data_IF_568988584199
#
_entry.id   IF_568988584199
#
_cell.length_a   1.000
_cell.length_b   1.000
_cell.length_c   1.000
_cell.angle_alpha   90.00
_cell.angle_beta   90.00
_cell.angle_gamma   90.00
#
_symmetry.space_group_name_H-M   'P 1'
#
loop_
_entity.id
_entity.type
_entity.pdbx_description
1 polymer ?
#
# COMPACT_ATOMS: atom_id res chain seq x y z
N UNK A 1 13.21 -6.57 -48.13
CA UNK A 1 12.83 -6.36 -49.44
C UNK A 1 11.41 -6.03 -49.01
N UNK A 2 10.50 -5.75 -49.29
CA UNK A 2 8.91 -5.83 -49.56
C UNK A 2 8.25 -5.76 -48.28
N UNK A 3 7.20 -5.07 -47.79
CA UNK A 3 6.34 -3.82 -47.94
C UNK A 3 4.73 -4.05 -47.74
N UNK A 4 4.32 -3.35 -47.09
CA UNK A 4 3.55 -3.15 -46.00
C UNK A 4 1.89 -1.95 -47.03
N UNK A 5 1.58 -2.22 -47.00
CA UNK A 5 0.69 -1.10 -47.62
C UNK A 5 -0.72 -0.35 -46.78
N UNK A 6 -1.35 0.80 -46.82
CA UNK A 6 -2.09 1.27 -45.90
C UNK A 6 -3.07 1.00 -46.50
N UNK A 7 -4.35 0.97 -45.85
CA UNK A 7 -5.63 1.15 -46.00
C UNK A 7 -6.39 1.77 -45.21
N UNK A 8 -6.80 2.86 -45.42
CA UNK A 8 -7.72 3.76 -44.55
C UNK A 8 -9.08 3.64 -44.84
N UNK A 9 -10.13 3.72 -43.91
CA UNK A 9 -11.58 3.89 -44.28
C UNK A 9 -12.06 5.12 -43.52
N UNK A 10 -12.88 5.67 -44.22
CA UNK A 10 -13.58 7.06 -44.17
C UNK A 10 -15.21 6.66 -43.64
N UNK A 11 -15.76 7.51 -42.86
CA UNK A 11 -17.24 7.14 -42.88
C UNK A 11 -17.62 8.36 -43.07
N UNK A 12 -18.52 8.65 -43.66
CA UNK A 12 -19.79 9.61 -43.94
C UNK A 12 -20.73 10.08 -43.05
N UNK A 13 -20.88 10.85 -42.88
CA UNK A 13 -21.70 12.06 -42.32
C UNK A 13 -22.97 12.15 -42.86
N UNK A 14 -24.59 11.79 -41.97
CA UNK A 14 -25.83 12.65 -42.51
C UNK A 14 -25.99 12.90 -41.31
N UNK A 15 -26.60 14.36 -40.50
CA UNK A 15 -26.94 14.43 -39.57
C UNK A 15 -29.05 15.01 -39.96
N UNK A 16 -29.59 15.19 -38.90
CA UNK A 16 -30.68 15.98 -38.31
C UNK A 16 -31.18 16.65 -37.58
N UNK A 17 -31.54 17.57 -37.50
CA UNK A 17 -31.31 18.33 -35.84
C UNK A 17 -32.93 18.25 -35.01
N UNK A 18 -32.81 18.06 -33.93
CA UNK A 18 -33.56 19.12 -32.74
C UNK A 18 -33.00 19.97 -32.00
N UNK A 19 -33.42 21.10 -31.83
CA UNK A 19 -33.15 21.76 -31.03
C UNK A 19 -34.47 22.09 -29.95
N UNK A 20 -34.25 22.21 -28.54
CA UNK A 20 -35.05 23.30 -27.94
C UNK A 20 -33.75 24.10 -26.68
N UNK A 21 -34.73 25.18 -25.64
CA UNK A 21 -34.61 26.58 -26.18
C UNK A 21 -33.61 27.90 -25.49
N UNK A 22 -34.00 29.02 -25.37
CA UNK A 22 -33.56 30.05 -25.38
C UNK A 22 -33.44 30.70 -24.30
N UNK A 23 -31.80 30.85 -23.87
CA UNK A 23 -31.35 31.59 -22.26
C UNK A 23 -31.91 32.75 -21.54
N UNK A 24 -33.43 32.56 -21.45
CA UNK A 24 -33.60 33.56 -20.55
C UNK A 24 -35.22 33.02 -19.41
N UNK A 25 -34.63 33.78 -18.22
CA UNK A 25 -35.64 33.54 -17.24
C UNK A 25 -35.35 32.59 -16.33
N UNK A 26 -33.98 32.55 -15.53
CA UNK A 26 -34.40 31.95 -14.48
C UNK A 26 -32.86 32.26 -12.83
N UNK A 27 -33.06 33.16 -13.26
CA UNK A 27 -32.28 34.60 -12.22
C UNK A 27 -32.86 34.01 -10.50
N UNK A 28 -32.14 33.44 -9.42
CA UNK A 28 -32.50 33.87 -7.83
C UNK A 28 -32.46 32.57 -7.39
N UNK A 29 -30.92 31.81 -6.77
CA UNK A 29 -30.42 31.26 -5.75
C UNK A 29 -29.28 31.81 -5.43
N UNK A 30 -28.63 32.15 -4.30
CA UNK A 30 -27.81 32.71 -3.44
C UNK A 30 -26.05 32.04 -3.60
N UNK A 31 -24.87 32.14 -3.82
CA UNK A 31 -24.11 31.76 -3.86
C UNK A 31 -23.36 30.75 -2.42
N UNK A 32 -23.06 29.52 -2.57
CA UNK A 32 -21.92 28.80 -1.85
C UNK A 32 -20.78 29.28 -2.02
N UNK A 33 -20.16 29.56 -0.80
CA UNK A 33 -18.60 29.71 -1.13
C UNK A 33 -17.94 28.57 -1.04
N UNK A 34 -16.87 28.61 -2.02
CA UNK A 34 -15.36 27.89 -2.30
C UNK A 34 -14.59 27.85 -3.39
N UNK A 35 -13.62 28.30 -2.19
CA UNK A 35 -12.57 29.09 -3.26
C UNK A 35 -11.56 28.03 -4.12
N UNK A 36 -11.57 27.75 -5.04
CA UNK A 36 -10.72 26.98 -5.95
C UNK A 36 -10.15 28.02 -7.14
N UNK A 37 -9.02 28.73 -6.79
CA UNK A 37 -8.92 29.98 -8.14
C UNK A 37 -8.04 29.54 -8.74
N UNK A 38 -8.36 29.57 -10.05
CA UNK A 38 -7.89 29.11 -11.52
C UNK A 38 -6.79 30.22 -11.58
N UNK A 39 -5.53 29.82 -11.89
CA UNK A 39 -4.39 31.15 -12.15
C UNK A 39 -4.85 32.04 -13.51
N UNK A 40 -5.42 31.39 -14.26
CA UNK A 40 -5.73 32.30 -15.21
C UNK A 40 -7.12 33.27 -14.82
N UNK A 41 -7.79 32.93 -14.31
CA UNK A 41 -9.11 34.25 -13.88
C UNK A 41 -8.43 35.43 -12.68
N UNK A 42 -7.88 35.09 -12.48
CA UNK A 42 -6.90 36.49 -11.64
C UNK A 42 -6.18 37.13 -12.58
N UNK A 43 -6.38 36.91 -13.94
CA UNK A 43 -5.80 38.25 -15.25
C UNK A 43 -7.00 38.91 -15.57
N UNK A 44 -8.00 39.02 -15.40
CA UNK A 44 -9.53 39.32 -15.85
C UNK A 44 -9.92 40.39 -15.48
N UNK A 45 -9.83 40.55 -13.97
CA UNK A 45 -10.76 41.63 -13.36
C UNK A 45 -9.86 43.17 -12.81
N UNK A 46 -8.08 42.95 -13.26
CA UNK A 46 -7.97 44.62 -13.02
C UNK A 46 -7.90 45.64 -14.40
N UNK A 47 -9.25 45.89 -14.72
CA UNK A 47 -9.68 46.98 -15.24
C UNK A 47 -10.05 48.01 -15.27
N UNK A 48 -9.64 48.55 -13.90
CA UNK A 48 -9.70 50.55 -13.52
C UNK A 48 -8.71 50.53 -12.18
N UNK A 49 -7.52 50.56 -12.95
CA UNK A 49 -6.24 51.49 -11.91
C UNK A 49 -6.01 52.36 -13.12
N UNK A 50 -6.15 54.11 -12.31
CA UNK A 50 -5.91 55.18 -13.22
C UNK A 50 -4.84 55.40 -12.13
N UNK A 51 -2.97 55.78 -13.09
CA UNK A 51 -1.72 56.03 -12.73
C UNK A 51 -1.97 57.47 -11.79
N UNK A 52 -0.94 57.25 -11.22
CA UNK A 52 -0.31 58.65 -10.11
C UNK A 52 0.57 59.27 -11.16
N UNK A 53 0.52 60.95 -11.40
CA UNK A 53 1.01 61.18 -12.33
C UNK A 53 2.14 61.68 -12.35
N UNK A 54 2.63 61.18 -13.50
CA UNK A 54 4.96 60.95 -13.63
C UNK A 54 4.71 60.25 -15.44
N UNK A 55 4.24 61.16 -16.36
CA UNK A 55 4.40 61.07 -18.01
C UNK A 55 4.49 59.54 -18.39
N UNK A 56 3.62 59.02 -19.01
CA UNK A 56 4.51 58.52 -20.27
C UNK A 56 2.46 58.16 -20.84
N UNK A 57 2.09 58.45 -22.41
CA UNK A 57 0.99 58.69 -23.09
C UNK A 57 0.05 57.69 -23.23
N UNK A 58 -1.06 57.95 -22.82
CA UNK A 58 -2.38 56.95 -23.24
C UNK A 58 -2.09 56.49 -24.69
N UNK A 59 -1.66 55.08 -25.24
CA UNK A 59 -2.24 54.46 -26.34
C UNK A 59 -2.56 52.94 -26.01
N UNK A 60 -3.37 52.97 -26.05
CA UNK A 60 -4.27 51.50 -26.95
C UNK A 60 -3.58 50.51 -26.97
N UNK A 61 -3.53 48.99 -25.89
CA UNK A 61 -3.92 47.80 -26.21
C UNK A 61 -4.11 46.76 -24.96
N UNK A 62 -5.83 46.15 -24.70
CA UNK A 62 -5.29 45.44 -23.16
C UNK A 62 -4.31 44.61 -22.97
N UNK A 63 -3.52 44.30 -23.61
CA UNK A 63 -2.36 43.65 -23.83
C UNK A 63 -0.79 43.76 -23.35
N UNK A 64 -0.60 45.30 -22.76
CA UNK A 64 0.33 45.95 -22.64
C UNK A 64 0.19 46.07 -20.70
N UNK A 65 -0.82 45.70 -20.04
CA UNK A 65 -0.53 45.29 -18.74
C UNK A 65 0.08 44.16 -17.98
N UNK A 66 -0.75 42.81 -18.85
CA UNK A 66 -0.68 41.47 -18.37
C UNK A 66 1.09 41.63 -18.99
N UNK A 67 1.31 42.22 -20.62
CA UNK A 67 2.87 42.01 -20.29
C UNK A 67 3.76 42.44 -19.41
N UNK A 68 3.44 43.57 -18.97
CA UNK A 68 4.53 43.96 -18.16
C UNK A 68 4.19 43.87 -16.44
N UNK A 69 2.86 43.02 -16.23
CA UNK A 69 2.73 42.16 -14.99
C UNK A 69 3.38 40.85 -14.99
N UNK A 70 3.82 40.36 -16.05
CA UNK A 70 3.84 39.17 -16.15
C UNK A 70 5.77 39.04 -16.54
N UNK A 71 6.16 40.28 -17.01
CA UNK A 71 7.38 40.30 -16.94
C UNK A 71 8.35 40.90 -15.73
N UNK A 72 7.43 41.46 -15.11
CA UNK A 72 7.96 41.56 -13.37
C UNK A 72 7.86 40.68 -12.72
N UNK A 73 6.39 39.54 -12.41
CA UNK A 73 6.63 38.63 -11.98
C UNK A 73 7.80 37.88 -12.56
N UNK A 74 8.21 37.41 -14.02
CA UNK A 74 9.29 36.60 -14.23
C UNK A 74 10.82 37.34 -13.47
N UNK A 75 10.58 38.40 -13.38
CA UNK A 75 12.55 39.24 -12.56
C UNK A 75 12.46 39.27 -11.48
N UNK A 76 11.05 39.22 -10.90
CA UNK A 76 11.24 39.23 -9.13
C UNK A 76 11.26 37.71 -8.84
N UNK A 77 10.81 36.25 -10.03
CA UNK A 77 10.54 35.45 -9.24
C UNK A 77 12.16 34.85 -9.87
N UNK A 78 13.13 35.38 -10.76
CA UNK A 78 14.50 35.10 -10.97
C UNK A 78 15.28 35.41 -9.60
N UNK A 79 14.97 36.65 -8.95
CA UNK A 79 15.71 37.78 -8.24
C UNK A 79 15.33 37.29 -6.92
N UNK A 80 14.57 35.97 -6.62
CA UNK A 80 13.60 35.33 -5.64
C UNK A 80 14.02 34.31 -5.67
N UNK A 81 14.68 33.50 -6.27
CA UNK A 81 15.03 32.28 -6.59
C UNK A 81 14.06 31.11 -6.43
N UNK A 82 12.52 31.89 -7.21
CA UNK A 82 11.58 31.23 -7.57
C UNK A 82 10.44 31.64 -6.46
N UNK A 83 10.53 32.46 -5.46
CA UNK A 83 9.59 33.00 -4.44
C UNK A 83 9.01 35.09 -4.95
N UNK A 84 7.97 35.16 -4.85
CA UNK A 84 7.33 36.53 -4.94
C UNK A 84 6.78 37.02 -3.88
N UNK A 85 6.58 37.64 -3.35
CA UNK A 85 5.67 38.70 -2.45
C UNK A 85 5.32 39.76 -3.15
N UNK A 86 3.43 39.47 -3.43
CA UNK A 86 2.42 40.64 -3.90
C UNK A 86 2.06 41.10 -3.00
N UNK A 87 2.42 42.66 -2.53
CA UNK A 87 1.01 43.57 -2.06
C UNK A 87 0.07 43.84 -2.96
N UNK A 88 -0.86 43.71 -2.40
CA UNK A 88 -2.16 44.41 -3.00
C UNK A 88 -2.73 45.33 -1.87
N UNK A 89 -3.12 47.11 -3.29
CA UNK A 89 -3.15 47.84 -2.04
C UNK A 89 -3.95 48.43 -1.49
N UNK A 90 -5.29 48.60 -0.91
CA UNK A 90 -6.08 49.34 -0.49
C UNK A 90 -6.25 50.95 -1.62
N UNK A 91 -7.96 51.34 -1.60
CA UNK A 91 -8.02 52.41 -2.40
C UNK A 91 -7.09 54.14 -1.69
N UNK A 92 -6.93 53.82 -0.36
CA UNK A 92 -6.30 54.80 0.51
C UNK A 92 -4.51 54.90 0.06
N UNK A 93 -4.26 53.49 -0.86
CA UNK A 93 -2.87 53.31 -0.59
C UNK A 93 -1.91 52.37 0.25
N UNK A 94 -2.81 52.36 1.27
CA UNK A 94 -1.81 51.48 2.53
C UNK A 94 -2.64 50.12 1.67
N UNK A 95 -1.15 48.62 2.22
CA UNK A 95 -1.64 47.45 1.97
C UNK A 95 -2.59 47.06 2.77
N UNK A 96 -3.28 46.52 1.81
CA UNK A 96 -4.67 45.78 2.30
C UNK A 96 -4.85 44.36 2.50
N UNK A 97 -3.45 43.68 1.70
CA UNK A 97 -3.23 42.10 1.62
C UNK A 97 -1.79 42.12 1.04
N UNK A 98 -1.35 40.80 1.34
CA UNK A 98 -0.01 40.74 1.18
C UNK A 98 -0.11 39.06 0.49
N UNK A 99 -0.11 38.55 -0.31
CA UNK A 99 0.41 37.31 -0.72
C UNK A 99 1.56 36.48 -1.93
N UNK A 100 1.54 35.47 -1.13
CA UNK A 100 3.33 35.18 -1.07
C UNK A 100 2.76 33.78 -2.11
N UNK A 101 3.85 33.93 -3.24
CA UNK A 101 3.55 32.85 -4.34
C UNK A 101 5.03 32.35 -4.34
N UNK A 102 5.19 30.80 -4.63
CA UNK A 102 6.13 30.22 -4.80
C UNK A 102 6.09 29.27 -6.28
N UNK A 103 7.01 29.67 -7.44
CA UNK A 103 7.50 28.60 -8.43
C UNK A 103 7.45 26.75 -8.07
N UNK A 104 8.60 26.77 -6.67
CA UNK A 104 8.36 25.08 -6.24
C UNK A 104 6.89 24.70 -5.20
N UNK A 105 6.54 23.89 -4.72
CA UNK A 105 6.03 23.02 -3.96
C UNK A 105 6.87 23.37 -2.39
N UNK A 106 6.60 24.68 -2.08
CA UNK A 106 7.30 24.59 -0.84
C UNK A 106 6.41 25.89 -0.08
N UNK A 107 6.00 24.87 1.33
CA UNK A 107 5.28 26.27 2.17
C UNK A 107 6.69 27.17 2.47
N UNK A 108 6.08 28.27 2.35
CA UNK A 108 7.21 29.89 2.74
C UNK A 108 7.40 29.80 4.26
N UNK A 109 5.95 29.76 4.96
CA UNK A 109 6.01 29.63 6.43
C UNK A 109 6.78 28.65 7.20
N UNK A 110 6.24 27.31 6.66
CA UNK A 110 6.80 26.23 7.72
C UNK A 110 8.19 26.34 7.18
N UNK A 111 8.75 26.71 5.52
CA UNK A 111 10.31 26.42 5.40
C UNK A 111 10.62 25.18 4.96
N UNK A 112 8.82 24.13 4.29
CA UNK A 112 9.27 22.96 3.59
C UNK A 112 9.00 23.34 2.36
N UNK A 113 10.05 22.26 1.73
CA UNK A 113 9.57 22.32 -0.05
C UNK A 113 9.67 20.67 -0.11
N UNK A 114 9.23 20.24 -1.19
CA UNK A 114 9.01 19.16 -1.45
C UNK A 114 9.25 18.94 -3.10
N UNK A 115 9.40 17.61 -3.09
CA UNK A 115 10.18 17.72 -4.65
C UNK A 115 8.62 17.45 -5.66
N UNK A 116 8.97 17.59 -6.85
CA UNK A 116 8.05 17.06 -8.09
C UNK A 116 7.14 16.12 -7.33
N UNK A 117 5.86 16.24 -7.54
CA UNK A 117 4.80 14.92 -7.57
C UNK A 117 4.92 14.06 -8.85
N UNK A 118 5.57 13.02 -8.26
CA UNK A 118 5.94 11.97 -9.58
C UNK A 118 5.21 10.85 -9.09
N UNK A 119 4.92 9.79 -9.56
CA UNK A 119 4.23 8.61 -9.33
C UNK A 119 4.97 7.13 -8.53
N UNK A 120 6.34 7.19 -8.35
CA UNK A 120 7.41 6.78 -7.48
C UNK A 120 6.99 7.32 -6.32
N UNK A 121 6.73 8.57 -6.35
CA UNK A 121 6.89 9.65 -4.37
C UNK A 121 5.74 8.68 -3.80
N UNK A 122 4.97 8.30 -4.31
CA UNK A 122 3.79 7.56 -3.87
C UNK A 122 4.13 6.09 -3.68
N UNK A 123 5.43 5.04 -4.02
CA UNK A 123 5.51 3.70 -3.89
C UNK A 123 6.76 3.86 -3.02
N UNK A 124 6.42 2.38 -1.53
CA UNK A 124 6.92 2.64 -0.55
C UNK A 124 8.17 1.48 -1.04
N UNK A 125 8.07 0.94 -2.39
CA UNK A 125 9.22 0.23 -2.84
C UNK A 125 10.17 1.32 -3.75
N UNK A 126 10.15 2.31 -3.31
CA UNK A 126 11.00 3.30 -4.13
C UNK A 126 11.93 4.39 -3.04
N UNK A 127 12.93 4.05 -3.38
CA UNK A 127 13.51 5.11 -1.78
C UNK A 127 13.17 6.53 -2.22
N UNK A 128 12.18 6.75 -2.60
CA UNK A 128 12.04 8.55 -2.99
C UNK A 128 10.36 8.50 -2.04
N UNK A 129 9.48 7.25 -1.76
CA UNK A 129 8.35 7.18 -1.29
C UNK A 129 8.58 6.74 0.03
N UNK A 130 9.81 5.70 -0.33
CA UNK A 130 9.63 4.71 0.62
C UNK A 130 9.85 5.67 2.19
N UNK A 131 9.42 5.54 3.63
CA UNK A 131 9.80 5.94 4.92
C UNK A 131 11.45 5.24 4.93
N UNK A 132 12.03 5.99 5.14
CA UNK A 132 13.69 6.22 5.51
C UNK A 132 14.21 4.40 6.49
N UNK A 133 13.18 5.18 7.35
CA UNK A 133 13.00 4.12 9.16
C UNK A 133 12.90 2.78 9.04
N UNK A 134 11.87 2.41 8.21
CA UNK A 134 11.88 1.29 7.92
C UNK A 134 11.23 0.39 6.35
N UNK A 135 12.72 1.80 5.52
CA UNK A 135 12.27 1.40 4.06
C UNK A 135 11.04 0.18 3.30
N UNK A 136 10.16 0.96 3.74
CA UNK A 136 8.67 0.82 3.38
C UNK A 136 8.04 -0.72 3.52
N UNK A 137 8.76 -1.11 4.40
CA UNK A 137 8.23 -2.34 5.21
C UNK A 137 6.99 -2.06 5.71
N UNK A 138 6.85 -1.12 6.62
CA UNK A 138 5.68 -0.50 7.65
C UNK A 138 6.12 -1.35 9.16
N UNK A 139 6.96 -2.39 9.02
CA UNK A 139 6.96 -2.85 10.29
C UNK A 139 8.89 -2.96 10.63
N UNK A 140 9.60 -3.26 12.11
CA UNK A 140 10.72 -3.17 12.09
C UNK A 140 10.93 -4.28 12.97
N UNK A 141 12.02 -4.94 12.47
CA UNK A 141 12.22 -6.46 13.70
C UNK A 141 12.46 -5.95 14.46
N UNK A 142 11.79 -6.29 15.64
CA UNK A 142 12.24 -5.99 17.41
C UNK A 142 12.34 -7.04 18.39
N UNK A 143 13.23 -7.28 19.30
CA UNK A 143 13.56 -7.99 20.02
C UNK A 143 12.39 -8.30 21.19
N UNK A 144 11.63 -9.96 20.90
CA UNK A 144 10.74 -10.06 21.81
C UNK A 144 10.99 -10.86 22.63
N UNK A 145 10.85 -9.87 24.27
CA UNK A 145 11.03 -10.90 25.16
C UNK A 145 10.88 -12.22 25.10
N UNK A 146 9.39 -12.46 24.86
CA UNK A 146 8.76 -14.02 25.29
C UNK A 146 9.19 -15.05 24.18
N UNK A 147 9.84 -14.62 23.13
CA UNK A 147 10.33 -15.66 22.38
C UNK A 147 11.62 -15.93 22.91
N UNK A 148 12.77 -15.00 23.20
CA UNK A 148 13.66 -15.23 24.06
C UNK A 148 13.83 -16.63 25.17
N UNK A 149 12.49 -16.44 25.83
CA UNK A 149 12.24 -17.37 26.70
C UNK A 149 11.71 -18.85 26.42
N UNK A 150 12.86 -20.10 25.86
CA UNK A 150 12.47 -20.98 25.17
C UNK A 150 11.76 -22.04 26.50
N UNK A 151 12.22 -22.56 27.63
CA UNK A 151 12.22 -22.96 28.66
C UNK A 151 11.88 -22.36 30.10
N UNK A 152 11.10 -21.87 30.50
CA UNK A 152 11.12 -21.12 31.64
C UNK A 152 11.37 -21.64 33.17
N UNK A 153 11.13 -23.29 33.00
CA UNK A 153 11.45 -24.38 33.89
C UNK A 153 13.08 -24.59 34.23
N UNK A 154 13.87 -24.28 33.14
CA UNK A 154 15.35 -24.41 33.38
C UNK A 154 15.88 -23.23 34.05
N UNK A 155 16.99 -23.44 34.72
CA UNK A 155 17.80 -22.38 34.82
C UNK A 155 18.45 -21.57 34.08
N UNK A 156 18.87 -20.55 34.25
CA UNK A 156 19.79 -19.62 33.05
C UNK A 156 20.47 -20.32 32.52
N UNK A 157 21.74 -21.19 33.47
CA UNK A 157 22.95 -21.70 32.88
C UNK A 157 22.70 -23.10 32.39
N UNK A 158 21.04 -23.65 32.78
CA UNK A 158 21.05 -24.96 31.54
C UNK A 158 20.37 -24.28 30.26
N UNK A 159 20.21 -23.20 29.53
CA UNK A 159 19.87 -22.39 28.77
C UNK A 159 18.07 -22.33 28.42
N UNK A 160 17.50 -21.70 29.93
CA UNK A 160 16.49 -21.06 30.08
C UNK A 160 15.85 -19.99 28.77
N UNK A 161 16.94 -19.56 28.25
CA UNK A 161 17.53 -18.40 27.56
C UNK A 161 17.97 -18.84 25.97
N UNK A 162 17.36 -19.03 25.12
CA UNK A 162 17.92 -19.24 23.39
C UNK A 162 18.99 -18.73 22.93
N UNK A 163 18.98 -17.29 22.60
CA UNK A 163 20.68 -16.45 23.03
C UNK A 163 21.74 -16.81 23.73
N UNK A 164 21.29 -17.49 25.10
CA UNK A 164 22.37 -18.12 25.71
C UNK A 164 22.57 -19.25 25.52
N UNK A 165 22.02 -20.74 24.96
CA UNK A 165 22.57 -21.26 24.66
C UNK A 165 23.42 -21.47 23.67
N UNK A 166 23.26 -20.54 22.29
CA UNK A 166 23.85 -20.60 21.22
C UNK A 166 25.34 -19.84 21.46
N UNK A 167 25.59 -18.32 21.86
CA UNK A 167 26.38 -17.68 21.77
C UNK A 167 27.00 -17.13 22.75
N UNK A 168 26.20 -16.66 24.47
CA UNK A 168 25.93 -15.83 24.99
C UNK A 168 26.67 -17.28 26.27
N UNK A 169 26.30 -18.01 26.46
CA UNK A 169 26.35 -19.21 27.42
C UNK A 169 27.94 -19.98 27.28
N UNK A 170 28.46 -20.02 25.93
CA UNK A 170 29.51 -20.56 25.63
C UNK A 170 31.12 -18.87 25.52
N UNK A 171 30.50 -18.00 25.80
CA UNK A 171 31.35 -17.02 26.01
C UNK A 171 31.53 -17.25 27.54
N UNK A 172 32.74 -17.33 28.27
CA UNK A 172 33.04 -16.91 29.54
C UNK A 172 32.73 -15.28 29.79
N UNK A 173 33.02 -14.42 28.83
CA UNK A 173 32.78 -13.27 29.12
C UNK A 173 31.57 -13.12 29.77
N UNK A 174 30.37 -13.08 28.63
CA UNK A 174 28.86 -13.11 29.25
C UNK A 174 28.35 -13.55 30.36
N UNK A 175 28.66 -15.04 30.81
CA UNK A 175 28.35 -15.34 31.77
C UNK A 175 28.84 -15.25 33.21
N UNK A 176 30.14 -14.58 33.66
CA UNK A 176 30.92 -13.94 33.86
C UNK A 176 30.14 -12.59 34.48
N UNK A 177 30.03 -11.92 33.49
CA UNK A 177 28.77 -10.60 33.74
C UNK A 177 27.71 -11.10 34.33
N UNK A 178 27.19 -11.62 33.82
CA UNK A 178 25.26 -12.17 34.07
C UNK A 178 25.91 -12.53 35.63
N UNK A 179 26.99 -13.21 36.30
CA UNK A 179 26.79 -13.77 37.23
C UNK A 179 27.17 -12.47 38.42
N UNK A 180 27.96 -11.65 37.75
CA UNK A 180 28.47 -10.47 38.71
C UNK A 180 27.17 -9.82 38.77
N UNK A 181 26.14 -9.68 37.86
CA UNK A 181 24.89 -8.64 37.95
C UNK A 181 24.23 -9.45 39.15
N UNK A 182 23.95 -11.29 38.82
CA UNK A 182 23.30 -11.88 39.69
C UNK A 182 23.74 -11.44 41.59
N UNK A 183 24.74 -11.15 41.39
CA UNK A 183 25.16 -11.54 43.50
C UNK A 183 24.87 -9.89 43.48
N UNK A 184 25.15 -9.01 42.74
CA UNK A 184 24.08 -7.88 43.25
C UNK A 184 22.84 -7.84 43.38
N UNK A 185 22.13 -7.95 42.30
CA UNK A 185 20.49 -8.26 42.30
C UNK A 185 19.76 -9.59 42.83
N UNK A 186 20.51 -10.18 43.61
CA UNK A 186 20.46 -11.40 44.98
C UNK A 186 19.74 -12.85 44.14
N UNK A 187 20.29 -13.14 42.36
CA UNK A 187 19.97 -14.42 41.82
C UNK A 187 21.22 -15.11 41.27
N UNK A 188 21.09 -16.10 41.39
CA UNK A 188 22.51 -16.98 40.35
C UNK A 188 21.94 -17.68 39.33
N UNK A 189 23.33 -17.72 38.86
CA UNK A 189 23.03 -18.72 37.49
C UNK A 189 22.15 -20.23 37.14
N UNK A 190 22.23 -20.83 38.86
CA UNK A 190 21.18 -22.05 38.66
C UNK A 190 19.84 -21.92 39.23
N UNK A 191 19.80 -20.28 39.29
CA UNK A 191 18.03 -20.10 39.66
C UNK A 191 17.25 -20.28 38.46
N UNK A 192 16.27 -20.90 38.74
CA UNK A 192 15.26 -21.41 37.70
C UNK A 192 14.37 -19.99 36.89
N UNK A 193 14.30 -19.52 35.51
CA UNK A 193 13.77 -18.67 34.77
C UNK A 193 12.26 -18.23 35.83
N UNK A 194 11.31 -19.09 35.87
CA UNK A 194 10.29 -19.02 36.75
C UNK A 194 10.57 -18.44 37.80
N UNK A 195 11.67 -18.62 38.73
CA UNK A 195 11.48 -18.11 40.31
C UNK A 195 12.42 -17.04 40.52
N UNK A 196 12.41 -16.50 39.37
CA UNK A 196 13.13 -14.74 39.41
C UNK A 196 12.13 -13.64 39.65
N UNK A 197 11.80 -12.68 40.26
CA UNK A 197 11.26 -11.41 40.73
C UNK A 197 11.33 -10.71 39.52
N UNK A 198 10.56 -9.72 39.39
CA UNK A 198 10.32 -9.10 37.82
C UNK A 198 11.51 -8.28 37.60
N UNK A 199 12.12 -7.53 38.84
CA UNK A 199 13.11 -7.08 39.05
C UNK A 199 14.36 -7.35 38.26
N UNK A 200 14.45 -8.83 38.80
CA UNK A 200 15.91 -9.38 38.33
C UNK A 200 15.65 -10.05 36.96
N UNK A 201 14.57 -10.06 36.70
CA UNK A 201 13.72 -10.48 35.14
C UNK A 201 14.27 -9.57 34.16
N UNK A 202 14.09 -8.31 34.19
CA UNK A 202 14.80 -6.79 33.95
C UNK A 202 16.13 -6.85 33.69
N UNK A 203 16.68 -6.95 34.91
CA UNK A 203 18.64 -6.80 34.96
C UNK A 203 18.63 -7.91 33.73
N UNK A 204 18.06 -9.18 34.17
CA UNK A 204 18.81 -10.16 32.71
C UNK A 204 18.61 -9.98 31.32
N UNK A 205 17.35 -9.46 31.14
CA UNK A 205 16.90 -8.63 29.79
C UNK A 205 17.47 -7.59 29.59
N UNK A 206 17.65 -6.28 30.11
CA UNK A 206 17.98 -4.86 29.95
C UNK A 206 18.90 -4.69 30.53
N UNK A 207 19.69 -5.20 31.42
CA UNK A 207 20.79 -5.27 31.98
C UNK A 207 21.20 -4.54 32.95
N UNK A 208 21.98 -3.83 33.44
CA UNK A 208 22.15 -3.02 34.89
C UNK A 208 23.29 -1.85 34.61
N UNK A 209 22.58 -1.03 34.23
CA UNK A 209 23.50 0.95 34.18
C UNK A 209 24.73 0.86 35.25
N UNK A 210 24.40 0.19 36.61
CA UNK A 210 25.62 0.44 37.05
C UNK A 210 26.82 -0.79 36.90
N UNK A 211 28.23 -0.16 36.85
CA UNK A 211 29.44 -0.73 36.66
C UNK A 211 29.68 -1.86 37.55
N UNK A 212 29.73 -3.51 36.69
CA UNK A 212 29.87 -4.83 37.43
C UNK A 212 31.94 -5.02 37.21
N UNK A 213 32.26 -5.38 38.59
CA UNK A 213 33.77 -5.77 38.32
C UNK A 213 33.47 -7.14 38.62
N UNK A 214 34.25 -7.50 37.42
CA UNK A 214 34.58 -9.40 37.68
C UNK A 214 35.81 -9.81 36.59
N UNK A 215 36.06 -10.85 37.35
CA UNK A 215 37.25 -11.56 36.55
C UNK A 215 37.40 -12.48 35.76
N UNK A 216 38.28 -12.37 34.53
CA UNK A 216 38.14 -13.20 33.80
C UNK A 216 39.77 -13.46 33.07
N UNK A 217 40.10 -14.92 32.70
CA UNK A 217 41.13 -15.37 32.38
C UNK A 217 40.98 -15.33 30.58
N UNK A 218 41.89 -14.55 30.18
CA UNK A 218 41.88 -14.16 28.50
C UNK A 218 42.85 -16.07 28.35
N UNK A 219 42.76 -15.55 26.82
CA UNK A 219 43.67 -16.95 25.43
C UNK A 219 44.86 -16.74 26.04
N UNK A 220 45.78 -15.75 26.82
CA UNK A 220 46.71 -16.03 27.19
C UNK A 220 47.30 -16.54 28.65
N UNK A 221 46.28 -17.36 29.34
CA UNK A 221 46.27 -17.51 30.79
C UNK A 221 45.99 -16.82 31.86
N UNK A 222 46.13 -15.37 31.79
CA UNK A 222 46.17 -14.42 32.67
C UNK A 222 45.00 -14.13 33.36
N UNK A 223 45.06 -13.85 34.30
CA UNK A 223 44.00 -13.45 34.70
C UNK A 223 43.48 -12.00 35.19
N UNK A 224 42.88 -11.58 34.36
CA UNK A 224 42.57 -10.02 34.29
C UNK A 224 41.16 -9.30 35.40
N UNK A 225 41.15 -8.09 36.00
CA UNK A 225 40.00 -7.90 36.30
C UNK A 225 39.34 -6.71 35.66
N UNK A 226 37.99 -7.04 35.38
CA UNK A 226 37.49 -5.65 34.56
C UNK A 226 36.42 -5.26 35.01
N UNK A 227 35.98 -3.64 35.04
CA UNK A 227 34.91 -2.86 35.07
C UNK A 227 33.82 -2.52 33.96
N UNK A 228 32.44 -2.99 33.96
CA UNK A 228 32.17 -2.64 32.56
C UNK A 228 30.70 -2.49 33.27
N UNK A 229 29.68 -2.08 32.37
CA UNK A 229 28.23 -2.38 32.51
C UNK A 229 27.59 -3.56 32.05
N UNK A 230 26.38 -4.30 32.45
CA UNK A 230 25.79 -5.56 31.89
C UNK A 230 24.50 -4.86 31.07
N UNK A 231 25.02 -5.31 29.82
CA UNK A 231 23.46 -4.67 28.41
C UNK A 231 22.69 -5.53 28.70
N UNK A 232 22.62 -6.38 29.40
CA UNK A 232 21.33 -7.59 28.95
C UNK A 232 21.40 -8.60 27.96
N UNK A 233 20.72 -9.48 27.62
CA UNK A 233 19.99 -10.28 26.42
C UNK A 233 19.79 -9.53 25.71
N UNK A 234 18.53 -8.36 25.58
CA UNK A 234 18.28 -7.62 24.26
C UNK A 234 18.89 -6.65 23.63
N UNK A 235 19.72 -5.97 24.64
CA UNK A 235 20.56 -5.49 23.73
C UNK A 235 21.98 -6.35 23.10
N UNK A 236 22.46 -7.35 23.77
CA UNK A 236 22.85 -8.93 22.82
C UNK A 236 21.91 -9.02 21.28
N UNK A 237 21.04 -9.68 21.39
CA UNK A 237 20.13 -9.68 20.33
C UNK A 237 20.77 -8.79 19.13
N UNK A 238 20.08 -7.63 19.38
CA UNK A 238 19.63 -6.06 19.08
C UNK A 238 21.27 -6.05 18.15
N UNK A 239 22.29 -5.74 18.62
CA UNK A 239 23.65 -5.68 18.64
C UNK A 239 24.44 -6.77 17.47
N UNK A 240 24.48 -8.07 17.96
CA UNK A 240 24.63 -9.57 17.08
C UNK A 240 23.53 -9.21 15.78
N UNK A 241 22.59 -8.94 15.41
CA UNK A 241 21.26 -8.47 14.44
C UNK A 241 22.19 -7.33 13.49
N UNK A 242 22.51 -6.51 13.92
CA UNK A 242 22.63 -5.22 13.34
C UNK A 242 24.53 -5.83 12.53
N UNK A 243 25.11 -5.97 14.30
CA UNK A 243 27.15 -6.24 13.34
C UNK A 243 27.15 -7.90 12.72
N UNK A 244 26.49 -8.42 13.03
CA UNK A 244 26.61 -10.16 12.97
C UNK A 244 26.80 -10.40 11.67
N UNK A 245 27.17 -11.71 11.24
CA UNK A 245 27.56 -12.38 9.82
C UNK A 245 25.76 -12.60 9.73
N UNK A 246 25.45 -12.94 7.92
CA UNK A 246 24.18 -13.18 7.65
C UNK A 246 23.26 -14.54 8.35
N UNK A 247 24.08 -15.19 9.01
CA UNK A 247 24.17 -16.92 9.69
C UNK A 247 23.66 -16.33 11.11
N UNK A 248 24.43 -15.57 11.29
CA UNK A 248 24.29 -15.03 13.11
C UNK A 248 23.11 -14.34 13.19
N UNK A 249 22.38 -13.15 12.21
CA UNK A 249 21.38 -12.28 11.37
C UNK A 249 20.31 -13.31 11.68
N UNK A 250 20.20 -14.60 11.17
CA UNK A 250 19.27 -15.31 10.94
C UNK A 250 18.82 -15.75 12.53
N UNK A 251 19.63 -16.46 13.29
CA UNK A 251 19.73 -17.10 14.42
C UNK A 251 19.14 -16.08 15.10
N UNK A 252 19.52 -14.34 15.24
CA UNK A 252 18.70 -13.65 15.91
C UNK A 252 17.36 -13.24 15.75
N UNK A 253 16.58 -13.13 14.22
CA UNK A 253 15.60 -13.23 14.30
C UNK A 253 14.41 -14.38 14.57
N UNK A 254 15.17 -15.47 14.94
CA UNK A 254 14.32 -15.83 15.74
C UNK A 254 13.89 -16.03 16.77
N UNK A 255 14.30 -14.87 17.43
CA UNK A 255 14.32 -13.97 18.58
C UNK A 255 13.25 -12.49 18.56
N UNK A 256 12.72 -12.36 17.49
CA UNK A 256 12.67 -10.92 17.03
C UNK A 256 10.88 -11.06 16.50
N UNK A 257 9.86 -10.28 16.72
CA UNK A 257 9.08 -10.33 16.15
C UNK A 257 8.60 -8.41 15.22
N UNK A 258 8.06 -9.09 14.18
CA UNK A 258 7.75 -7.35 13.61
C UNK A 258 6.89 -6.82 14.16
N UNK A 259 7.36 -5.67 14.85
CA UNK A 259 6.40 -4.37 15.29
C UNK A 259 6.09 -3.54 14.72
N UNK A 260 5.52 -3.09 14.96
CA UNK A 260 4.31 -1.24 13.44
C UNK A 260 5.56 -0.32 13.68
N UNK A 261 6.28 0.14 12.70
CA UNK A 261 7.67 0.90 12.54
C UNK A 261 6.67 2.27 12.92
N UNK A 262 7.41 3.23 14.50
CA UNK A 262 6.93 4.34 15.24
C UNK A 262 6.61 5.36 13.95
N UNK A 263 7.79 5.21 13.05
CA UNK A 263 8.03 6.66 12.24
C UNK A 263 7.07 6.95 11.16
N UNK A 264 6.45 5.60 10.71
CA UNK A 264 5.60 5.72 10.32
C UNK A 264 4.28 5.53 10.55
N UNK A 265 4.01 4.99 11.39
CA UNK A 265 2.61 3.88 11.94
C UNK A 265 2.81 3.06 11.11
N UNK A 266 3.06 2.54 10.24
CA UNK A 266 2.62 1.21 9.28
C UNK A 266 2.22 1.59 7.80
N UNK A 267 2.68 3.29 7.76
CA UNK A 267 2.11 3.57 6.14
C UNK A 267 3.04 3.26 5.77
N UNK A 268 4.29 3.03 5.74
CA UNK A 268 5.36 2.42 4.62
C UNK A 268 5.87 3.99 3.90
N UNK A 269 5.42 4.52 3.90
CA UNK A 269 5.51 6.04 2.95
C UNK A 269 6.18 7.33 3.93
N UNK A 270 6.49 8.18 3.17
CA UNK A 270 7.40 9.37 4.22
C UNK A 270 6.61 10.58 4.14
N UNK A 271 6.80 11.44 4.92
CA UNK A 271 5.43 12.39 5.73
C UNK A 271 5.08 13.44 4.24
N UNK A 272 6.01 13.44 3.14
CA UNK A 272 5.69 14.33 2.39
C UNK A 272 4.78 13.69 1.26
N UNK A 273 5.31 12.24 0.93
CA UNK A 273 4.16 11.61 0.15
C UNK A 273 2.17 11.33 0.87
N UNK A 274 2.59 11.30 2.04
CA UNK A 274 1.40 11.08 2.97
C UNK A 274 0.53 12.44 3.35
N UNK A 275 1.24 13.33 3.11
CA UNK A 275 0.47 14.93 3.22
C UNK A 275 -0.33 15.20 1.46
N UNK A 276 0.39 14.45 0.85
CA UNK A 276 -0.66 14.38 -0.81
C UNK A 276 -1.63 14.13 -0.13
N UNK A 277 -2.95 15.00 -0.45
CA UNK A 277 -4.64 14.22 -0.38
C UNK A 277 -5.13 14.50 -1.88
N UNK A 278 -6.27 13.58 -1.92
CA UNK A 278 -7.25 13.79 -3.09
C UNK A 278 -9.08 13.28 -1.92
N UNK A 279 -9.45 14.28 -2.37
CA UNK A 279 -10.54 14.51 -1.65
C UNK A 279 -10.43 14.46 0.28
N UNK A 280 -9.47 15.14 0.34
CA UNK A 280 -8.80 14.68 1.79
C UNK A 280 -8.63 13.53 2.46
N UNK A 281 -8.12 12.79 1.67
CA UNK A 281 -7.92 11.51 2.02
C UNK A 281 -5.84 11.14 1.10
N UNK A 282 -4.82 10.41 1.67
CA UNK A 282 -3.87 10.09 1.65
C UNK A 282 -4.35 8.90 1.26
N UNK A 283 -3.25 8.63 -0.07
CA UNK A 283 -3.03 7.22 -0.45
C UNK A 283 -3.28 5.95 0.15
N UNK A 284 -2.54 6.48 1.75
CA UNK A 284 -2.94 5.82 2.60
C UNK A 284 -3.91 4.78 3.21
N UNK A 285 -4.26 6.73 2.98
CA UNK A 285 -6.33 5.94 3.86
C UNK A 285 -7.09 5.34 3.08
N UNK A 286 -6.98 5.76 1.47
CA UNK A 286 -7.67 4.60 0.63
C UNK A 286 -7.26 3.77 0.35
N UNK A 287 -5.73 3.27 0.52
CA UNK A 287 -5.49 1.72 0.50
C UNK A 287 -6.02 0.65 1.62
N UNK A 288 -6.09 1.56 2.84
CA UNK A 288 -6.87 0.90 4.32
C UNK A 288 -8.35 0.52 3.85
N UNK A 289 -9.10 1.36 3.18
CA UNK A 289 -10.21 0.99 3.11
C UNK A 289 -10.88 -0.36 2.27
N UNK A 290 -12.06 -0.95 3.21
CA UNK A 290 -12.73 -2.02 2.03
C UNK A 290 -12.73 -1.74 0.53
N UNK A 291 -12.56 -2.70 -0.21
CA UNK A 291 -12.38 -2.68 -1.74
C UNK A 291 -14.10 -1.95 -1.60
N UNK A 292 -15.21 -2.14 -1.16
CA UNK A 292 -16.58 -1.50 -1.40
C UNK A 292 -16.31 -0.37 -0.92
N UNK A 293 -16.00 0.73 -0.10
CA UNK A 293 -15.70 1.79 0.34
C UNK A 293 -14.63 2.39 -0.06
N UNK A 294 -13.62 1.45 -1.14
CA UNK A 294 -12.91 2.24 -2.25
C UNK A 294 -13.58 2.94 -3.60
N UNK A 295 -14.89 1.66 -3.70
CA UNK A 295 -15.24 2.18 -5.01
C UNK A 295 -15.94 2.86 -4.75
N UNK A 296 -17.06 3.28 -3.73
CA UNK A 296 -18.08 4.44 -3.57
C UNK A 296 -17.01 5.02 -3.19
N UNK A 297 -15.86 5.54 -2.42
CA UNK A 297 -15.53 6.83 -2.79
C UNK A 297 -14.97 7.09 -4.36
N UNK A 298 -14.26 6.42 -5.04
CA UNK A 298 -13.75 6.67 -6.26
C UNK A 298 -15.32 7.56 -7.58
N UNK A 299 -16.56 6.49 -6.68
CA UNK A 299 -17.77 6.79 -7.29
C UNK A 299 -18.09 8.39 -7.02
N UNK A 300 -17.82 8.63 -5.98
CA UNK A 300 -17.98 10.19 -5.76
C UNK A 300 -17.28 11.18 -5.81
N UNK A 301 -15.87 11.18 -6.46
CA UNK A 301 -14.84 11.27 -6.43
C UNK A 301 -15.33 12.35 -7.74
N UNK A 302 -16.00 11.83 -8.64
CA UNK A 302 -15.51 12.51 -10.03
C UNK A 302 -16.48 13.62 -9.97
N UNK A 303 -18.02 13.73 -8.67
CA UNK A 303 -18.53 15.19 -8.32
C UNK A 303 -17.45 16.17 -7.48
N UNK A 304 -16.53 15.60 -7.03
CA UNK A 304 -15.43 16.69 -6.55
C UNK A 304 -13.96 17.23 -7.35
N UNK A 305 -14.05 16.73 -8.73
CA UNK A 305 -12.88 17.09 -9.47
C UNK A 305 -13.30 18.45 -10.23
N UNK A 306 -12.58 19.32 -10.39
CA UNK A 306 -12.39 20.65 -11.25
C UNK A 306 -12.93 19.80 -12.83
N UNK A 307 -13.08 20.46 -14.01
CA UNK A 307 -13.13 20.04 -14.74
C UNK A 307 -11.64 19.83 -15.27
N UNK A 308 -10.79 20.25 -15.40
CA UNK A 308 -9.08 19.96 -15.44
C UNK A 308 -8.79 18.86 -15.41
N UNK A 309 -9.35 18.60 -13.51
CA UNK A 309 -8.76 17.68 -12.88
C UNK A 309 -9.67 16.28 -13.78
N UNK A 310 -10.88 16.50 -14.11
CA UNK A 310 -11.77 15.01 -14.49
C UNK A 310 -11.16 15.16 -15.90
N UNK A 311 -10.58 15.46 -16.81
CA UNK A 311 -10.21 15.89 -18.12
C UNK A 311 -9.31 14.53 -18.03
N UNK A 312 -8.25 14.69 -17.15
CA UNK A 312 -6.89 14.65 -16.69
C UNK A 312 -7.25 13.02 -16.48
N UNK A 313 -7.64 12.78 -15.08
CA UNK A 313 -8.11 11.30 -14.38
C UNK A 313 -9.11 10.89 -14.99
N UNK A 314 -9.94 10.88 -15.90
CA UNK A 314 -10.94 10.09 -16.80
C UNK A 314 -10.26 8.70 -16.98
N UNK A 315 -9.03 8.82 -17.58
CA UNK A 315 -9.00 7.43 -17.86
C UNK A 315 -8.40 6.31 -16.88
N UNK A 316 -7.57 6.98 -15.60
CA UNK A 316 -6.89 5.99 -14.50
C UNK A 316 -8.44 6.04 -13.61
N UNK A 317 -9.32 6.74 -13.19
CA UNK A 317 -10.12 6.56 -12.29
C UNK A 317 -11.55 5.48 -13.36
N UNK A 318 -11.46 5.44 -14.53
CA UNK A 318 -12.05 4.12 -15.42
C UNK A 318 -11.12 2.73 -14.73
N UNK A 319 -10.02 2.83 -14.76
CA UNK A 319 -9.03 1.80 -14.63
C UNK A 319 -9.32 1.24 -13.32
N UNK A 320 -9.34 2.17 -12.37
CA UNK A 320 -9.59 1.97 -10.93
C UNK A 320 -11.08 1.19 -10.40
N UNK A 321 -12.17 2.00 -10.75
CA UNK A 321 -13.28 1.49 -11.12
C UNK A 321 -13.65 -0.43 -11.33
N UNK A 322 -12.91 0.09 -12.80
CA UNK A 322 -12.85 -1.28 -12.85
C UNK A 322 -11.75 -2.08 -12.53
N UNK A 323 -11.54 -2.41 -11.75
CA UNK A 323 -10.53 -3.42 -11.03
C UNK A 323 -11.39 -3.55 -9.97
N UNK A 324 -11.52 -2.62 -9.24
CA UNK A 324 -12.35 -2.13 -7.85
C UNK A 324 -13.35 -3.20 -7.86
N UNK A 325 -14.23 -3.06 -9.60
CA UNK A 325 -15.47 -4.07 -9.80
C UNK A 325 -14.97 -5.63 -9.53
N UNK A 326 -14.25 -5.75 -10.63
CA UNK A 326 -13.38 -7.73 -10.72
C UNK A 326 -13.20 -8.13 -9.59
N UNK A 327 -12.39 -7.04 -8.53
CA UNK A 327 -12.39 -7.52 -7.23
C UNK A 327 -13.77 -7.97 -6.55
N UNK A 328 -14.72 -7.05 -6.49
CA UNK A 328 -16.11 -7.11 -5.79
C UNK A 328 -16.92 -8.36 -6.36
N UNK A 329 -16.75 -8.66 -7.80
CA UNK A 329 -17.36 -9.73 -8.76
C UNK A 329 -16.81 -11.18 -8.28
N UNK A 330 -15.66 -11.48 -7.53
CA UNK A 330 -15.12 -12.33 -7.33
C UNK A 330 -15.55 -12.55 -5.57
N UNK A 331 -16.06 -11.53 -5.11
CA UNK A 331 -16.43 -11.51 -3.51
C UNK A 331 -15.11 -11.27 -2.74
N UNK A 332 -14.27 -10.03 -3.00
CA UNK A 332 -13.42 -9.94 -2.13
C UNK A 332 -13.39 -8.69 -1.44
N UNK A 333 -14.49 -7.78 -1.67
CA UNK A 333 -14.84 -6.33 -1.37
C UNK A 333 -14.63 -7.00 -0.14
N UNK A 334 -14.68 -6.99 0.87
CA UNK A 334 -14.50 -7.00 2.27
C UNK A 334 -12.80 -6.34 2.58
N UNK A 335 -11.79 -6.90 1.42
CA UNK A 335 -10.19 -7.24 1.66
C UNK A 335 -10.11 -5.70 1.95
N UNK A 336 -8.83 -4.74 2.21
CA UNK A 336 -8.45 -3.60 1.55
C UNK A 336 -6.64 -4.62 0.79
N UNK A 337 -7.10 -2.88 0.18
CA UNK A 337 -5.74 -2.93 -0.84
C UNK A 337 -4.21 -3.06 -0.53
N UNK A 338 -4.63 -2.40 0.97
CA UNK A 338 -3.26 -2.45 1.90
C UNK A 338 -2.75 -3.78 2.38
N UNK A 339 -4.16 -5.22 2.28
CA UNK A 339 -3.54 -5.72 3.03
C UNK A 339 -2.74 -6.83 2.18
N UNK A 340 -1.83 -7.26 3.38
CA UNK A 340 -0.03 -7.98 3.27
C UNK A 340 -0.33 -9.31 2.50
N UNK A 341 -0.14 -9.37 1.34
CA UNK A 341 -0.12 -11.05 0.43
C UNK A 341 0.59 -12.09 1.20
N UNK A 342 0.88 -12.12 1.92
CA UNK A 342 1.59 -13.77 2.89
C UNK A 342 0.52 -13.48 4.00
N UNK A 343 -0.63 -13.12 4.26
CA UNK A 343 -1.80 -13.08 5.12
C UNK A 343 -3.33 -13.58 4.25
N UNK A 344 -3.16 -13.63 2.91
CA UNK A 344 -4.37 -13.78 2.78
C UNK A 344 -4.28 -15.68 2.29
N UNK A 345 -5.73 -15.79 2.25
CA UNK A 345 -5.61 -17.35 2.10
C UNK A 345 -5.34 -18.56 1.23
N UNK A 346 -5.34 -19.42 0.52
CA UNK A 346 -5.20 -19.78 -0.88
C UNK A 346 -6.13 -19.34 -1.69
N UNK A 347 -7.90 -19.58 -1.57
CA UNK A 347 -8.88 -19.01 -2.34
C UNK A 347 -9.11 -17.35 -2.71
N UNK A 348 -8.81 -16.78 -1.32
CA UNK A 348 -8.20 -15.61 -1.47
C UNK A 348 -7.17 -14.83 -2.45
N UNK A 349 -6.33 -15.13 -2.55
CA UNK A 349 -4.83 -15.58 -3.47
C UNK A 349 -5.46 -15.92 -4.56
N UNK A 350 -5.68 -16.98 -5.35
CA UNK A 350 -6.33 -17.31 -6.41
C UNK A 350 -7.65 -16.60 -6.81
N UNK A 351 -8.20 -15.98 -6.35
CA UNK A 351 -9.31 -15.06 -6.81
C UNK A 351 -9.09 -13.65 -7.45
N UNK A 352 -7.88 -13.11 -5.87
CA UNK A 352 -7.33 -12.15 -7.06
C UNK A 352 -6.90 -12.21 -8.03
N UNK A 353 -5.97 -13.45 -8.32
CA UNK A 353 -5.14 -13.73 -9.57
C UNK A 353 -6.45 -14.12 -10.64
N UNK A 354 -7.07 -14.55 -10.57
CA UNK A 354 -8.93 -14.54 -10.99
C UNK A 354 -9.23 -13.20 -11.55
N UNK A 355 -9.26 -12.16 -10.93
CA UNK A 355 -9.84 -10.77 -11.14
C UNK A 355 -8.64 -9.81 -11.58
N UNK A 356 -7.61 -10.39 -11.57
CA UNK A 356 -6.00 -10.16 -12.13
C UNK A 356 -6.23 -10.38 -13.96
N UNK A 357 -6.89 -11.10 -14.46
CA UNK A 357 -6.97 -12.04 -15.19
C UNK A 357 -8.17 -11.47 -16.41
N UNK A 358 -8.94 -11.31 -15.57
CA UNK A 358 -10.28 -10.80 -16.32
C UNK A 358 -9.89 -9.12 -16.82
N UNK A 359 -9.62 -8.23 -15.93
CA UNK A 359 -8.82 -7.15 -16.20
C UNK A 359 -7.54 -7.11 -16.75
N UNK A 360 -7.16 -8.26 -17.55
CA UNK A 360 -6.06 -7.82 -18.05
C UNK A 360 -6.52 -8.03 -19.97
N UNK A 361 -8.03 -8.18 -19.83
CA UNK A 361 -8.74 -8.35 -21.32
C UNK A 361 -8.41 -9.13 -22.73
N UNK A 362 -7.44 -10.64 -21.81
CA UNK A 362 -7.02 -10.81 -23.15
C UNK A 362 -7.94 -12.08 -23.82
N UNK A 363 -7.69 -12.67 -24.80
CA UNK A 363 -8.53 -13.56 -25.66
C UNK A 363 -7.68 -14.79 -26.24
N UNK A 364 -8.27 -15.56 -26.72
CA UNK A 364 -7.45 -16.40 -27.22
C UNK A 364 -6.79 -17.50 -26.25
N UNK A 365 -7.04 -17.29 -25.11
CA UNK A 365 -6.31 -17.92 -23.50
C UNK A 365 -7.13 -19.07 -23.32
N UNK A 366 -6.44 -20.17 -23.20
CA UNK A 366 -6.97 -21.63 -22.14
C UNK A 366 -6.53 -21.19 -20.66
N UNK A 367 -7.67 -20.91 -20.07
CA UNK A 367 -7.61 -20.64 -18.39
C UNK A 367 -7.99 -22.55 -18.02
N UNK A 368 -6.67 -22.84 -16.76
CA UNK A 368 -7.30 -24.17 -15.93
C UNK A 368 -7.51 -23.34 -14.64
N UNK A 369 -8.46 -23.85 -14.37
CA UNK A 369 -8.50 -23.29 -13.08
C UNK A 369 -8.84 -24.34 -11.92
N UNK A 370 -8.43 -24.68 -10.73
CA UNK A 370 -8.33 -25.71 -9.97
C UNK A 370 -9.58 -25.06 -8.64
N UNK A 371 -10.30 -25.86 -8.74
CA UNK A 371 -11.19 -25.70 -7.72
C UNK A 371 -12.09 -24.09 -6.83
N UNK A 372 -11.60 -23.13 -8.18
CA UNK A 372 -12.29 -21.81 -7.43
C UNK A 372 -13.61 -21.18 -6.43
N UNK A 373 -13.97 -22.20 -5.92
CA UNK A 373 -14.89 -22.11 -5.03
C UNK A 373 -14.81 -22.61 -4.00
N UNK A 374 -13.19 -22.73 -3.65
CA UNK A 374 -13.22 -22.83 -2.60
C UNK A 374 -12.80 -22.00 -1.44
N UNK A 375 -13.30 -22.10 -0.20
CA UNK A 375 -13.32 -20.94 0.79
C UNK A 375 -14.55 -19.95 0.73
N UNK A 376 -15.18 -20.60 -0.52
CA UNK A 376 -16.26 -19.17 -0.86
C UNK A 376 -17.52 -19.48 -0.14
N UNK A 377 -18.41 -18.58 0.40
CA UNK A 377 -20.01 -18.85 0.67
C UNK A 377 -20.65 -19.11 -0.36
N UNK A 378 -21.88 -19.92 -0.56
CA UNK A 378 -22.88 -20.38 -1.36
C UNK A 378 -23.61 -19.19 -2.06
N UNK A 379 -23.61 -18.38 -0.98
CA UNK A 379 -24.28 -17.53 -1.78
C UNK A 379 -23.38 -16.57 -2.87
N UNK A 380 -21.95 -16.58 -2.88
CA UNK A 380 -21.12 -15.30 -3.60
C UNK A 380 -20.68 -16.39 -4.98
N UNK A 381 -20.59 -17.61 -4.93
CA UNK A 381 -20.45 -18.36 -5.95
C UNK A 381 -21.35 -18.47 -7.24
N UNK A 382 -22.53 -17.93 -7.38
CA UNK A 382 -23.27 -17.30 -8.07
C UNK A 382 -22.68 -16.32 -9.16
N UNK A 383 -21.60 -15.53 -8.13
CA UNK A 383 -21.06 -14.33 -8.63
C UNK A 383 -19.99 -14.72 -9.61
N UNK A 384 -19.25 -15.81 -9.21
CA UNK A 384 -17.92 -16.58 -9.42
C UNK A 384 -18.22 -17.05 -10.55
N UNK A 385 -18.94 -17.59 -10.89
CA UNK A 385 -19.91 -18.18 -12.03
C UNK A 385 -20.31 -17.35 -13.13
N UNK A 386 -21.21 -16.50 -12.72
CA UNK A 386 -20.87 -15.50 -13.79
C UNK A 386 -19.46 -14.35 -14.38
N UNK A 387 -18.91 -14.44 -13.47
CA UNK A 387 -17.38 -13.94 -13.66
C UNK A 387 -16.57 -14.34 -14.36
N UNK A 388 -16.74 -16.20 -14.34
CA UNK A 388 -16.17 -17.44 -15.40
C UNK A 388 -17.39 -16.95 -16.51
N UNK A 389 -18.01 -16.98 -16.77
CA UNK A 389 -19.05 -17.06 -18.13
C UNK A 389 -18.31 -15.63 -18.69
N UNK A 390 -18.56 -14.46 -18.28
CA UNK A 390 -17.53 -13.17 -18.57
C UNK A 390 -16.34 -13.78 -19.24
N UNK A 391 -15.70 -14.12 -18.72
CA UNK A 391 -13.81 -14.33 -18.88
C UNK A 391 -13.84 -15.56 -19.97
N UNK A 392 -15.09 -16.77 -20.44
CA UNK A 392 -14.85 -17.34 -21.52
C UNK A 392 -15.83 -16.54 -22.27
N UNK A 393 -16.88 -15.66 -22.10
CA UNK A 393 -17.15 -14.68 -23.79
C UNK A 393 -16.39 -13.83 -23.96
N UNK A 394 -15.24 -13.51 -23.50
CA UNK A 394 -14.16 -12.53 -23.98
C UNK A 394 -13.26 -13.10 -25.25
N UNK A 395 -13.62 -14.64 -24.92
CA UNK A 395 -13.08 -15.43 -26.23
C UNK A 395 -12.24 -15.94 -25.64
N UNK A 396 -12.47 -16.80 -24.54
CA UNK A 396 -11.19 -18.15 -23.83
C UNK A 396 -11.92 -18.68 -23.50
N UNK A 397 -11.53 -19.90 -23.54
CA UNK A 397 -11.46 -21.13 -22.80
C UNK A 397 -11.34 -21.53 -21.66
N UNK A 398 -11.78 -21.93 -20.87
CA UNK A 398 -12.20 -22.45 -19.38
C UNK A 398 -12.28 -24.13 -19.51
N UNK A 399 -11.52 -24.68 -18.46
CA UNK A 399 -11.20 -25.71 -17.85
C UNK A 399 -11.52 -26.01 -16.50
N UNK A 400 -12.22 -26.30 -15.60
CA UNK A 400 -12.55 -26.15 -14.26
C UNK A 400 -12.92 -27.17 -13.64
N UNK A 401 -11.52 -27.47 -12.85
CA UNK A 401 -11.54 -28.51 -11.97
C UNK A 401 -12.71 -28.06 -10.97
N UNK A 402 -13.86 -29.09 -10.32
CA UNK A 402 -14.99 -28.42 -9.31
C UNK A 402 -15.71 -30.07 -8.57
N UNK A 403 -15.97 -29.67 -8.02
CA UNK A 403 -17.00 -30.49 -7.04
C UNK A 403 -18.18 -29.40 -6.78
N UNK A 404 -18.42 -28.51 -7.14
CA UNK A 404 -19.59 -27.80 -6.73
C UNK A 404 -20.71 -28.00 -7.55
N UNK A 405 -21.59 -28.41 -7.22
CA UNK A 405 -22.62 -28.56 -8.09
C UNK A 405 -23.30 -27.13 -9.07
N UNK A 406 -23.74 -26.22 -8.33
CA UNK A 406 -24.21 -24.98 -8.94
C UNK A 406 -23.30 -24.66 -10.60
N UNK A 407 -21.40 -24.72 -10.04
CA UNK A 407 -20.68 -25.02 -11.49
C UNK A 407 -20.66 -25.92 -12.37
N UNK A 408 -21.25 -27.19 -11.43
CA UNK A 408 -21.18 -28.11 -12.55
C UNK A 408 -22.35 -28.22 -13.72
N UNK A 409 -23.54 -27.54 -12.80
CA UNK A 409 -25.02 -26.98 -13.23
C UNK A 409 -24.85 -25.75 -14.63
N UNK A 410 -23.73 -25.47 -14.05
CA UNK A 410 -24.12 -23.74 -14.99
C UNK A 410 -22.66 -24.11 -16.26
N UNK A 411 -22.29 -25.44 -16.10
CA UNK A 411 -20.83 -25.32 -17.58
C UNK A 411 -21.74 -25.68 -18.80
N UNK A 412 -21.32 -25.40 -20.13
CA UNK A 412 -21.62 -25.57 -21.34
C UNK A 412 -20.90 -27.10 -21.47
N UNK A 413 -20.45 -27.68 -20.87
CA UNK A 413 -19.79 -28.82 -20.88
C UNK A 413 -18.87 -29.61 -19.64
N UNK A 414 -19.39 -30.59 -19.05
CA UNK A 414 -18.69 -31.15 -18.23
C UNK A 414 -18.39 -32.74 -18.42
N UNK A 415 -16.91 -32.86 -17.95
CA UNK A 415 -16.23 -34.78 -18.15
C UNK A 415 -15.84 -35.08 -16.53
N UNK A 416 -16.91 -36.02 -16.52
CA UNK A 416 -16.28 -37.13 -15.15
C UNK A 416 -15.55 -37.78 -15.80
N UNK A 417 -14.29 -37.98 -14.45
CA UNK A 417 -13.29 -38.28 -14.42
C UNK A 417 -13.43 -39.78 -13.42
N UNK A 418 -13.03 -41.12 -13.50
CA UNK A 418 -13.52 -42.00 -12.72
C UNK A 418 -13.18 -43.74 -13.04
N UNK A 419 -13.61 -44.59 -12.73
CA UNK A 419 -14.71 -44.51 -11.43
C UNK A 419 -13.87 -44.26 -10.19
N UNK A 420 -12.60 -44.40 -9.84
CA UNK A 420 -12.18 -44.13 -9.04
C UNK A 420 -10.86 -43.22 -8.58
N UNK A 421 -10.54 -43.73 -7.54
CA UNK A 421 -9.30 -43.13 -7.06
C UNK A 421 -7.81 -44.09 -7.61
N UNK A 422 -6.57 -43.49 -7.97
CA UNK A 422 -5.07 -43.62 -8.21
C UNK A 422 -5.11 -44.71 -9.56
N UNK A 423 -5.11 -46.50 -9.47
CA UNK A 423 -4.99 -46.93 -10.18
C UNK A 423 -6.58 -47.61 -10.88
N UNK A 424 -7.22 -47.25 -9.89
CA UNK A 424 -8.79 -47.31 -10.67
C UNK A 424 -9.38 -45.99 -11.11
N UNK A 425 -8.71 -45.01 -11.29
CA UNK A 425 -9.31 -44.14 -11.88
C UNK A 425 -8.56 -43.61 -13.53
N UNK A 426 -8.72 -42.18 -13.84
CA UNK A 426 -7.39 -41.87 -15.00
C UNK A 426 -8.76 -42.43 -16.44
N UNK A 427 -9.78 -42.11 -16.27
CA UNK A 427 -10.70 -42.55 -17.43
C UNK A 427 -11.91 -41.45 -17.49
N UNK A 428 -12.04 -40.99 -18.78
CA UNK A 428 -13.21 -40.58 -19.24
C UNK A 428 -14.29 -41.48 -18.77
N UNK A 429 -15.41 -41.37 -17.32
CA UNK A 429 -16.50 -41.94 -17.48
C UNK A 429 -17.98 -41.48 -18.01
N UNK A 430 -18.12 -40.51 -18.31
CA UNK A 430 -19.05 -39.13 -19.11
C UNK A 430 -18.43 -37.93 -19.45
N UNK A 431 -18.58 -37.99 -20.33
CA UNK A 431 -18.86 -36.37 -20.93
C UNK A 431 -19.93 -35.70 -21.99
N UNK A 432 -20.48 -34.47 -21.64
CA UNK A 432 -21.33 -33.99 -22.03
C UNK A 432 -22.08 -32.83 -21.68
N UNK A 433 -23.44 -32.52 -21.84
CA UNK A 433 -23.74 -31.36 -21.35
C UNK A 433 -24.41 -32.12 -20.01
N UNK A 434 -24.72 -30.99 -18.93
CA UNK A 434 -24.77 -32.05 -17.64
C UNK A 434 -26.81 -32.38 -17.80
N UNK A 435 -27.08 -32.51 -18.50
CA UNK A 435 -28.39 -33.06 -18.84
C UNK A 435 -27.85 -34.91 -19.52
N UNK A 436 -27.18 -34.77 -20.07
CA UNK A 436 -26.33 -35.68 -20.79
C UNK A 436 -25.39 -36.92 -19.17
N UNK A 437 -24.33 -36.07 -18.76
CA UNK A 437 -23.88 -36.42 -17.62
C UNK A 437 -24.41 -37.30 -16.44
N UNK A 438 -25.74 -36.61 -15.71
CA UNK A 438 -26.88 -36.93 -15.16
C UNK A 438 -27.58 -38.32 -15.20
N UNK A 439 -28.00 -38.48 -16.75
CA UNK A 439 -28.65 -39.59 -17.67
C UNK A 439 -27.54 -40.94 -17.45
N UNK A 440 -26.33 -40.55 -17.25
CA UNK A 440 -25.55 -41.96 -17.86
C UNK A 440 -25.49 -42.83 -16.74
N UNK A 441 -25.90 -43.86 -16.35
CA UNK A 441 -25.84 -44.88 -15.14
C UNK A 441 -24.25 -45.21 -14.58
N UNK A 442 -23.46 -45.26 -15.39
CA UNK A 442 -21.56 -45.15 -14.89
C UNK A 442 -20.78 -43.87 -14.52
N UNK A 443 -21.39 -42.60 -14.44
CA UNK A 443 -21.27 -41.46 -13.90
C UNK A 443 -21.70 -41.63 -12.47
N UNK A 444 -20.37 -41.44 -11.54
CA UNK A 444 -20.93 -41.65 -9.86
C UNK A 444 -21.28 -40.12 -9.76
N UNK A 445 -21.04 -39.26 -10.21
CA UNK A 445 -21.14 -37.54 -10.18
C UNK A 445 -22.69 -37.67 -10.74
N UNK A 446 -22.82 -38.33 -11.65
CA UNK A 446 -24.18 -38.33 -12.09
C UNK A 446 -25.14 -38.66 -11.28
N UNK A 447 -25.11 -39.66 -10.70
CA UNK A 447 -25.70 -40.36 -9.81
C UNK A 447 -25.74 -39.67 -8.32
N UNK A 448 -24.79 -38.89 -7.95
CA UNK A 448 -24.91 -37.57 -6.69
C UNK A 448 -26.20 -36.28 -7.12
N UNK A 449 -26.06 -36.15 -8.90
CA UNK A 449 -26.42 -34.77 -9.26
C UNK A 449 -28.08 -35.22 -9.68
N UNK A 450 -28.57 -36.42 -9.56
CA UNK A 450 -29.71 -37.01 -9.63
C UNK A 450 -30.29 -36.97 -8.89
N UNK A 451 -30.01 -37.15 -7.36
CA UNK A 451 -30.96 -37.27 -5.88
C UNK A 451 -31.04 -39.15 -6.18
#
# INVERSE_FOLDING_TARGET
MVAESAATYTVNGNGHAHNPPSMGDLLDAEPLDEDVFDIERAAIDAAALTPAPGALPASDKPNTMRQRVADSVETTLNLGEGVILVAILGEDGAVADERLYSEKFACVYDNISIEEIAPRTFSFNNPHGACPDCTGLGTKLEVDEELIVINPDLTLEQGALGPWQTVAGQSQWYSRQLAAAGERHGFKLNTRWRDLTPEQVHIVLHGDPKPITFRYRNQAGVTREHSTTYEGIVAFVEQRYKEGSEHMRAEMEQYMSARVCPTCNGKRLRPEALAVTVADRNIFDISTMAIEAAEAFFAKLNDRLTEREGIIARQILKEISARLGFLMNVGLDYLTIGRTANSLSGGEAQRIRLATQIGSGLSGVLYILDEPSIGLHQRDNMRLIHTLKQLRDLGNTLIVIEHDEDTMRAADHLVDIGPGAGAHGGKVVAQGTYDEVVADPNSLTGQYLSG
#
